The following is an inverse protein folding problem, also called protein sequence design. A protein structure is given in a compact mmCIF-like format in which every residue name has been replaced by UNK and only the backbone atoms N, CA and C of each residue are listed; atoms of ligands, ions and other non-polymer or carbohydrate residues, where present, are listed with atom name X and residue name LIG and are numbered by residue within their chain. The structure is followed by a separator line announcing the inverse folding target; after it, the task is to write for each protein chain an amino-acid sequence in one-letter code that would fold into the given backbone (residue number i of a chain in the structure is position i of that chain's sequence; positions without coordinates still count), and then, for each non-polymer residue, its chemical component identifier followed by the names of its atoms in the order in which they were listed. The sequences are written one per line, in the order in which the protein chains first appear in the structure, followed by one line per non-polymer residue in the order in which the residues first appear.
data_IF_622419773160
#
_entry.id   IF_622419773160
#
_cell.length_a   1.000
_cell.length_b   1.000
_cell.length_c   1.000
_cell.angle_alpha   90.00
_cell.angle_beta   90.00
_cell.angle_gamma   90.00
#
_symmetry.space_group_name_H-M   'P 1'
#
loop_
_entity.id
_entity.type
_entity.pdbx_description
1 polymer ?
#
# COMPACT_ATOMS: atom_id res chain seq x y z
N UNK A 1 -8.62 20.51 -0.65
CA UNK A 1 -8.84 22.36 -0.91
C UNK A 1 -9.66 22.81 -0.97
N UNK A 2 -10.22 24.01 -0.78
CA UNK A 2 -11.49 24.63 -1.62
C UNK A 2 -11.45 24.74 -2.80
N UNK A 3 -10.48 24.59 -3.44
CA UNK A 3 -10.23 25.08 -5.25
C UNK A 3 -10.93 23.30 -5.37
N UNK A 4 -10.17 22.56 -5.06
CA UNK A 4 -10.74 20.90 -5.50
C UNK A 4 -12.43 20.71 -5.61
N UNK A 5 -12.86 21.33 -4.22
CA UNK A 5 -14.46 21.24 -4.11
C UNK A 5 -15.02 21.50 -5.03
N UNK A 6 -14.25 23.39 -5.72
CA UNK A 6 -14.95 23.85 -6.55
C UNK A 6 -15.00 23.32 -8.16
N UNK A 7 -13.71 22.71 -8.04
CA UNK A 7 -13.99 22.13 -9.68
C UNK A 7 -14.57 21.07 -9.96
N UNK A 8 -15.22 20.14 -8.98
CA UNK A 8 -16.07 18.42 -9.06
C UNK A 8 -17.66 19.57 -9.01
N UNK A 9 -17.53 20.59 -8.64
CA UNK A 9 -19.25 21.14 -8.63
C UNK A 9 -19.70 21.63 -9.69
N UNK A 10 -18.74 21.83 -10.51
CA UNK A 10 -19.11 22.79 -12.12
C UNK A 10 -19.41 21.91 -13.00
N UNK A 11 -18.93 20.61 -12.62
CA UNK A 11 -18.90 19.79 -13.97
C UNK A 11 -20.52 18.71 -13.91
N UNK A 12 -21.24 18.20 -14.96
CA UNK A 12 -22.41 17.96 -14.98
C UNK A 12 -22.61 16.49 -14.46
N UNK A 13 -22.20 16.05 -13.60
CA UNK A 13 -22.45 14.85 -12.86
C UNK A 13 -21.08 13.87 -12.88
N UNK A 14 -20.00 14.70 -13.80
CA UNK A 14 -18.84 14.16 -14.00
C UNK A 14 -17.26 15.10 -13.40
N UNK A 15 -16.74 14.05 -13.49
CA UNK A 15 -15.48 14.70 -12.85
C UNK A 15 -14.75 15.44 -14.03
N UNK A 16 -14.59 16.70 -13.62
CA UNK A 16 -14.09 17.86 -14.74
C UNK A 16 -12.54 17.56 -14.85
N UNK A 17 -11.99 16.35 -15.52
CA UNK A 17 -10.41 15.95 -15.94
C UNK A 17 -10.46 16.74 -16.87
N UNK A 18 -8.56 17.59 -16.33
CA UNK A 18 -8.21 17.64 -17.30
C UNK A 18 -6.76 17.79 -16.63
N UNK A 19 -6.20 16.47 -16.17
CA UNK A 19 -4.80 15.81 -15.91
C UNK A 19 -5.28 14.52 -16.77
N UNK A 20 -3.84 14.95 -17.77
CA UNK A 20 -3.08 15.95 -17.43
C UNK A 20 -3.14 16.59 -19.09
N UNK A 21 -4.51 17.14 -19.47
CA UNK A 21 -4.70 17.72 -21.12
C UNK A 21 -4.03 19.59 -21.04
N UNK A 22 -3.59 19.72 -19.58
CA UNK A 22 -2.75 21.23 -19.89
C UNK A 22 -1.07 20.65 -20.63
N UNK A 23 -0.49 19.90 -20.41
CA UNK A 23 0.65 19.55 -20.92
C UNK A 23 0.40 19.41 -22.25
N UNK A 24 -1.05 18.69 -22.65
CA UNK A 24 -1.00 18.54 -24.20
C UNK A 24 -0.83 19.56 -24.88
N UNK A 25 -1.61 20.41 -24.34
CA UNK A 25 -1.98 21.81 -24.71
C UNK A 25 -0.46 22.65 -25.08
N UNK A 26 -0.15 22.51 -23.65
CA UNK A 26 1.83 23.05 -23.67
C UNK A 26 2.27 22.60 -25.25
N UNK A 27 2.38 21.24 -25.15
CA UNK A 27 3.39 20.69 -26.21
C UNK A 27 2.67 20.92 -27.39
N UNK A 28 1.46 21.12 -27.71
CA UNK A 28 0.48 21.78 -29.14
C UNK A 28 1.07 23.32 -29.60
N UNK A 29 0.88 23.88 -28.02
CA UNK A 29 1.51 25.63 -28.27
C UNK A 29 3.11 25.50 -28.89
N UNK A 30 3.62 24.94 -27.69
CA UNK A 30 5.07 24.84 -28.86
C UNK A 30 5.45 24.38 -30.10
N UNK A 31 4.67 23.47 -30.56
CA UNK A 31 4.78 22.99 -31.69
C UNK A 31 4.59 23.84 -32.90
N UNK A 32 3.42 24.53 -32.41
CA UNK A 32 2.37 26.08 -33.65
C UNK A 32 3.37 26.98 -33.34
N UNK A 33 4.19 26.94 -32.48
CA UNK A 33 5.07 28.39 -32.50
C UNK A 33 6.12 28.78 -33.10
N UNK A 34 6.35 29.08 -34.14
CA UNK A 34 7.44 29.22 -35.09
C UNK A 34 8.65 30.24 -34.69
N UNK A 35 7.90 31.12 -33.92
CA UNK A 35 8.76 31.96 -33.04
C UNK A 35 9.94 31.76 -31.84
N UNK A 36 9.58 30.30 -31.11
CA UNK A 36 10.05 29.46 -30.19
C UNK A 36 10.99 29.09 -30.40
N UNK A 37 12.25 29.69 -29.85
CA UNK A 37 13.95 28.89 -29.69
C UNK A 37 13.92 27.53 -28.91
N UNK A 38 13.56 26.53 -29.85
CA UNK A 38 14.18 25.21 -29.17
C UNK A 38 14.97 23.95 -29.78
N UNK A 39 15.09 23.27 -29.36
CA UNK A 39 16.01 21.86 -29.72
C UNK A 39 14.92 21.01 -30.56
N UNK A 40 15.05 20.30 -30.84
CA UNK A 40 14.28 19.21 -31.80
C UNK A 40 13.48 18.67 -30.57
N UNK A 41 12.58 18.59 -30.57
CA UNK A 41 11.27 17.86 -29.95
C UNK A 41 10.14 16.93 -30.13
N UNK A 42 10.15 15.83 -29.62
CA UNK A 42 9.34 14.85 -29.69
C UNK A 42 8.24 14.98 -28.53
N UNK A 43 6.90 14.91 -29.11
CA UNK A 43 5.82 14.98 -28.17
C UNK A 43 5.84 13.82 -28.17
N UNK A 44 5.33 13.08 -26.26
CA UNK A 44 4.87 11.87 -26.47
C UNK A 44 3.44 11.93 -25.46
N UNK A 45 2.72 11.30 -26.39
CA UNK A 45 1.23 11.40 -25.21
C UNK A 45 0.43 9.99 -25.30
N UNK A 46 -0.07 9.27 -24.35
CA UNK A 46 -0.16 7.75 -23.60
C UNK A 46 -1.33 8.15 -23.26
N UNK A 47 -1.98 7.19 -23.37
CA UNK A 47 -3.50 6.67 -22.29
C UNK A 47 -3.36 5.72 -21.21
N UNK A 48 -4.61 5.85 -20.38
CA UNK A 48 -5.01 4.58 -19.34
C UNK A 48 -3.50 4.68 -18.89
N UNK A 49 -3.37 6.22 -18.09
CA UNK A 49 -2.19 6.57 -16.94
C UNK A 49 -2.97 6.02 -15.55
N UNK A 50 -4.16 6.70 -15.33
CA UNK A 50 -5.18 6.53 -14.14
C UNK A 50 -5.05 4.94 -13.86
N UNK A 51 -5.23 4.05 -14.83
CA UNK A 51 -5.67 2.01 -14.69
C UNK A 51 -4.13 1.49 -14.57
N UNK A 52 -2.93 2.18 -14.05
CA UNK A 52 -1.99 1.30 -14.59
C UNK A 52 -1.05 1.50 -15.62
N UNK A 53 -0.78 3.11 -16.15
CA UNK A 53 0.12 3.50 -16.93
C UNK A 53 0.18 2.46 -18.35
N UNK A 54 -1.21 2.07 -18.72
CA UNK A 54 -0.98 0.92 -19.94
C UNK A 54 -0.77 1.71 -21.11
N UNK A 55 -1.13 2.71 -21.39
CA UNK A 55 -0.52 3.16 -22.81
C UNK A 55 1.35 3.29 -22.43
N UNK A 56 1.63 3.94 -21.77
CA UNK A 56 3.35 4.11 -21.16
C UNK A 56 3.79 2.76 -21.13
N UNK A 57 3.51 1.61 -21.13
CA UNK A 57 3.74 0.15 -20.80
C UNK A 57 4.03 -0.53 -22.38
N UNK A 58 2.96 -0.15 -22.59
CA UNK A 58 2.78 -0.40 -24.81
C UNK A 58 3.25 0.37 -25.82
N UNK A 59 4.13 1.72 -25.18
CA UNK A 59 4.70 2.26 -26.02
C UNK A 59 6.39 1.61 -26.35
N UNK A 60 6.41 1.72 -28.20
CA UNK A 60 7.89 1.53 -28.69
C UNK A 60 8.74 2.55 -28.69
N UNK A 61 9.49 2.52 -27.16
CA UNK A 61 10.51 3.68 -27.05
C UNK A 61 11.53 3.62 -28.19
N UNK A 62 11.94 2.63 -29.01
CA UNK A 62 12.96 2.63 -29.86
C UNK A 62 12.69 3.41 -31.20
N UNK A 63 11.18 4.05 -30.79
CA UNK A 63 11.52 4.99 -32.38
C UNK A 63 11.66 6.76 -31.79
N UNK A 64 12.09 6.67 -30.56
CA UNK A 64 12.08 7.92 -29.52
C UNK A 64 13.81 8.09 -30.12
N UNK A 65 14.00 9.62 -29.72
CA UNK A 65 15.37 10.14 -30.45
C UNK A 65 15.89 10.79 -29.34
N UNK A 66 14.90 11.54 -28.90
CA UNK A 66 15.34 12.47 -27.36
C UNK A 66 16.08 11.70 -26.30
N UNK A 67 17.06 12.40 -25.77
CA UNK A 67 17.86 12.07 -24.68
C UNK A 67 17.34 12.39 -23.42
N UNK A 68 16.89 13.23 -23.31
CA UNK A 68 16.13 14.05 -21.99
C UNK A 68 14.52 14.19 -22.12
N UNK A 69 13.89 14.20 -20.87
CA UNK A 69 12.12 13.88 -20.72
C UNK A 69 12.17 14.79 -19.67
N UNK A 70 11.02 15.53 -20.06
CA UNK A 70 10.07 16.64 -19.53
C UNK A 70 8.89 15.95 -19.44
N UNK A 71 8.48 15.70 -17.79
CA UNK A 71 7.25 15.39 -17.67
C UNK A 71 6.50 16.79 -16.98
N UNK A 72 5.55 16.94 -17.26
CA UNK A 72 4.44 17.76 -17.02
C UNK A 72 3.65 17.64 -15.86
N UNK A 73 3.32 16.00 -15.92
CA UNK A 73 2.16 15.86 -15.32
C UNK A 73 2.56 16.23 -13.51
N UNK A 74 2.48 16.95 -13.06
CA UNK A 74 2.73 17.33 -11.84
C UNK A 74 1.84 18.04 -11.05
N UNK A 75 1.20 18.30 -9.83
CA UNK A 75 -0.31 19.08 -9.28
C UNK A 75 0.84 20.06 -8.13
N UNK A 76 1.83 19.51 -7.96
CA UNK A 76 2.38 20.63 -6.48
C UNK A 76 3.36 21.94 -7.29
N UNK A 77 2.64 23.05 -7.35
CA UNK A 77 3.56 24.42 -7.51
C UNK A 77 4.26 24.68 -6.77
N UNK A 78 5.68 24.69 -7.26
CA UNK A 78 7.16 24.96 -6.67
C UNK A 78 8.29 23.94 -6.93
N UNK A 79 7.47 22.42 -6.86
CA UNK A 79 8.44 21.57 -7.14
C UNK A 79 9.19 20.89 -8.02
N UNK A 80 10.27 20.39 -7.73
CA UNK A 80 10.88 19.67 -9.76
C UNK A 80 11.62 17.92 -8.90
N UNK A 81 10.34 17.43 -9.13
CA UNK A 81 10.68 15.62 -9.09
C UNK A 81 11.76 15.00 -9.74
N UNK A 82 12.79 14.81 -9.16
CA UNK A 82 13.99 14.24 -9.31
C UNK A 82 14.28 12.87 -9.18
N UNK A 83 13.59 12.21 -8.94
CA UNK A 83 13.37 10.63 -8.93
C UNK A 83 11.98 10.36 -8.75
N UNK A 84 11.49 9.11 -8.47
CA UNK A 84 10.13 8.94 -7.90
C UNK A 84 10.35 7.26 -7.86
N UNK A 85 9.42 6.26 -6.98
CA UNK A 85 9.61 5.15 -7.06
C UNK A 85 8.94 4.91 -7.98
N UNK A 86 9.61 3.33 -8.21
CA UNK A 86 9.03 2.16 -8.62
C UNK A 86 7.52 1.90 -7.85
N UNK A 87 6.93 0.54 -8.65
CA UNK A 87 6.16 0.15 -7.46
C UNK A 87 5.36 -1.53 -8.48
N UNK A 88 4.90 -2.26 -7.69
CA UNK A 88 4.11 -3.43 -8.33
C UNK A 88 2.96 -3.26 -6.81
N UNK A 89 2.17 -4.44 -7.07
CA UNK A 89 0.40 -5.38 -6.28
C UNK A 89 1.39 -6.65 -5.99
N UNK A 90 1.65 -6.90 -5.23
CA UNK A 90 1.71 -8.60 -4.73
C UNK A 90 1.04 -9.59 -3.97
N UNK A 91 0.04 -10.20 -5.01
CA UNK A 91 -0.81 -10.95 -4.21
C UNK A 91 -0.74 -12.28 -3.63
N UNK A 92 -0.39 -12.47 -2.34
CA UNK A 92 -0.12 -13.92 -1.61
C UNK A 92 -1.20 -14.76 -1.43
N UNK A 93 -1.49 -16.25 -2.14
CA UNK A 93 -2.56 -16.71 -2.32
C UNK A 93 -2.13 -18.00 -0.85
N UNK A 94 -2.33 -18.34 0.31
CA UNK A 94 -2.19 -19.48 1.05
C UNK A 94 -3.04 -20.30 1.31
N UNK A 95 -2.92 -21.09 0.96
CA UNK A 95 -4.00 -22.27 1.00
C UNK A 95 -4.32 -22.60 2.56
N UNK A 96 -5.15 -22.82 2.82
CA UNK A 96 -6.36 -23.22 4.34
C UNK A 96 -7.36 -24.42 4.17
N UNK A 97 -7.45 -25.32 5.12
CA UNK A 97 -8.33 -26.25 5.62
C UNK A 97 -9.34 -25.40 6.78
N UNK A 98 -10.47 -26.06 6.44
CA UNK A 98 -11.28 -25.73 7.51
C UNK A 98 -11.91 -27.22 8.39
N UNK A 99 -12.26 -26.92 8.88
CA UNK A 99 -12.79 -27.95 10.27
C UNK A 99 -13.89 -27.66 11.22
N UNK A 100 -15.06 -28.81 10.80
CA UNK A 100 -16.18 -28.36 12.43
C UNK A 100 -15.24 -28.13 13.86
N UNK A 101 -15.91 -27.15 14.38
CA UNK A 101 -15.43 -26.50 15.55
C UNK A 101 -16.49 -25.97 16.11
N UNK A 102 -16.66 -26.61 17.62
CA UNK A 102 -17.58 -26.20 18.59
C UNK A 102 -16.92 -25.00 19.46
N UNK A 103 -17.41 -24.01 19.65
CA UNK A 103 -17.38 -22.97 20.79
C UNK A 103 -18.14 -21.42 20.59
N UNK A 104 -17.62 -21.02 21.14
CA UNK A 104 -18.58 -19.20 21.44
C UNK A 104 -17.85 -18.22 20.19
N UNK A 105 -18.81 -18.10 19.56
CA UNK A 105 -18.29 -17.45 17.97
C UNK A 105 -17.75 -15.92 18.61
N UNK A 106 -16.93 -15.40 18.64
CA UNK A 106 -16.46 -14.08 19.22
C UNK A 106 -15.81 -12.89 18.07
N UNK A 107 -16.40 -11.94 17.85
CA UNK A 107 -16.14 -10.86 16.89
C UNK A 107 -14.54 -10.20 17.59
N UNK A 108 -13.53 -10.03 17.02
CA UNK A 108 -12.70 -9.22 17.48
C UNK A 108 -12.30 -7.90 16.36
N UNK A 109 -12.39 -6.70 17.02
CA UNK A 109 -12.60 -5.72 15.51
C UNK A 109 -11.20 -4.81 15.98
N UNK A 110 -10.17 -4.43 15.36
CA UNK A 110 -9.49 -3.60 15.13
C UNK A 110 -9.70 -2.30 14.40
N UNK A 111 -9.88 -1.32 15.19
CA UNK A 111 -10.56 0.18 14.36
C UNK A 111 -9.75 1.39 14.70
N UNK A 112 -10.30 2.55 14.22
CA UNK A 112 -9.60 3.64 15.09
C UNK A 112 -8.16 4.42 14.04
N UNK A 113 -7.45 3.86 13.72
CA UNK A 113 -6.07 3.75 13.05
C UNK A 113 -6.45 5.54 11.51
N UNK A 114 -5.76 6.03 11.73
CA UNK A 114 -5.66 7.12 10.67
C UNK A 114 -5.64 6.66 8.89
N UNK A 115 -4.87 5.67 8.96
CA UNK A 115 -4.73 5.23 7.69
C UNK A 115 -3.88 6.28 6.96
N UNK A 116 -3.59 5.89 5.25
CA UNK A 116 -3.35 6.78 4.79
C UNK A 116 -2.87 6.37 2.98
N UNK A 117 -2.39 7.00 2.81
CA UNK A 117 -1.59 6.61 1.33
C UNK A 117 0.01 6.06 1.48
N UNK A 118 -0.25 5.03 0.92
CA UNK A 118 1.32 4.10 1.19
C UNK A 118 2.44 4.44 0.88
N UNK A 119 2.57 5.45 -0.32
CA UNK A 119 3.52 5.93 -1.07
C UNK A 119 3.80 7.15 -0.55
N UNK A 120 2.92 8.05 0.06
CA UNK A 120 3.01 9.34 0.24
C UNK A 120 3.07 9.72 2.18
N UNK A 121 2.67 8.73 2.79
CA UNK A 121 2.59 9.03 4.06
C UNK A 121 3.15 7.89 4.91
N UNK A 122 3.70 6.91 4.27
CA UNK A 122 4.59 5.65 5.09
C UNK A 122 5.22 6.35 6.07
N UNK A 123 5.79 6.75 5.67
CA UNK A 123 6.83 7.66 6.82
C UNK A 123 6.77 8.25 8.25
N UNK A 124 5.09 8.34 8.39
CA UNK A 124 4.22 8.85 9.19
C UNK A 124 4.20 8.10 10.43
N UNK A 125 4.79 7.07 10.56
CA UNK A 125 4.61 5.58 11.34
C UNK A 125 3.37 5.08 11.93
N UNK A 126 2.61 5.36 10.84
CA UNK A 126 1.30 4.69 11.11
C UNK A 126 1.45 3.63 10.97
N UNK A 127 0.60 2.99 12.06
CA UNK A 127 -0.09 1.42 12.36
C UNK A 127 -0.95 0.95 10.89
N UNK A 128 -1.06 -0.65 11.30
CA UNK A 128 -1.47 -1.13 10.10
C UNK A 128 -2.70 -2.14 10.94
N UNK A 129 -3.67 -2.08 10.70
CA UNK A 129 -4.82 -2.73 11.45
C UNK A 129 -4.43 -4.46 11.23
N UNK A 130 -4.42 -4.82 9.71
CA UNK A 130 -3.90 -6.24 9.78
C UNK A 130 -2.34 -6.76 10.36
N UNK A 131 -1.68 -6.03 10.21
CA UNK A 131 -0.42 -6.45 11.09
C UNK A 131 -0.90 -6.70 12.77
N UNK A 132 -1.67 -5.15 12.83
CA UNK A 132 -2.09 -5.64 14.35
C UNK A 132 -3.14 -6.52 14.72
N UNK A 133 -3.66 -6.96 14.07
CA UNK A 133 -4.82 -8.45 14.17
C UNK A 133 -4.06 -9.50 14.25
N UNK A 134 -2.72 -9.31 13.45
CA UNK A 134 -1.70 -10.61 13.33
C UNK A 134 -1.27 -10.53 14.87
N UNK A 135 -0.46 -9.53 15.30
CA UNK A 135 0.09 -9.66 16.48
C UNK A 135 -1.22 -9.93 17.70
N UNK A 136 -2.15 -9.57 17.73
CA UNK A 136 -3.69 -9.72 18.64
C UNK A 136 -3.50 -11.83 18.68
N UNK A 137 -3.31 -12.06 17.39
CA UNK A 137 -3.85 -13.39 17.42
C UNK A 137 -2.55 -14.76 17.93
N UNK A 138 -1.62 -13.64 17.28
CA UNK A 138 -0.52 -14.88 18.24
C UNK A 138 -0.36 -14.18 19.71
N UNK A 139 -0.51 -13.06 20.26
CA UNK A 139 -0.54 -12.89 21.75
C UNK A 139 -1.63 -13.51 22.52
N UNK A 140 -2.75 -14.08 21.88
CA UNK A 140 -3.66 -14.41 22.38
C UNK A 140 -3.47 -16.19 22.62
N UNK A 141 -2.73 -16.45 21.22
CA UNK A 141 -2.46 -17.40 21.13
C UNK A 141 -1.41 -18.66 22.36
N UNK A 142 -0.86 -17.45 22.77
CA UNK A 142 0.25 -18.04 23.48
C UNK A 142 -0.35 -18.47 25.11
N UNK A 143 -1.72 -18.24 25.58
CA UNK A 143 -2.55 -18.03 26.48
C UNK A 143 -3.84 -19.15 26.27
N UNK A 144 -4.25 -18.94 24.92
CA UNK A 144 -5.52 -19.62 24.95
C UNK A 144 -5.81 -20.42 23.55
N UNK A 145 -6.35 -21.41 23.27
CA UNK A 145 -6.73 -21.89 22.01
C UNK A 145 -8.22 -21.51 21.59
N UNK A 146 -7.58 -20.86 20.55
CA UNK A 146 -9.03 -20.44 19.14
C UNK A 146 -8.25 -21.39 18.17
N UNK A 147 -9.81 -20.63 17.12
CA UNK A 147 -9.91 -20.92 15.90
C UNK A 147 -10.14 -19.35 15.01
N UNK A 148 -9.69 -19.53 13.89
CA UNK A 148 -10.16 -18.33 13.26
C UNK A 148 -11.43 -18.60 12.07
N UNK A 149 -12.40 -18.43 12.02
CA UNK A 149 -13.50 -18.81 11.16
C UNK A 149 -14.01 -18.21 9.70
N UNK A 150 -13.10 -16.35 10.25
CA UNK A 150 -13.40 -15.40 9.43
C UNK A 150 -12.05 -14.43 9.69
N UNK A 151 -11.87 -13.70 8.66
CA UNK A 151 -10.42 -12.75 8.81
C UNK A 151 -10.58 -11.75 7.64
N UNK A 152 -10.58 -10.49 7.99
CA UNK A 152 -10.99 -9.53 6.74
C UNK A 152 -10.11 -8.27 7.29
N UNK A 153 -9.32 -7.33 6.37
CA UNK A 153 -9.36 -5.84 6.60
C UNK A 153 -8.61 -5.46 5.07
N UNK A 154 -8.47 -3.81 5.22
CA UNK A 154 -8.28 -2.92 3.94
C UNK A 154 -9.14 -3.51 2.93
N UNK A 155 -9.10 -2.10 1.51
CA UNK A 155 -9.92 -2.65 0.08
C UNK A 155 -8.93 -2.22 -1.00
N UNK A 156 -7.98 -1.58 -0.54
CA UNK A 156 -7.12 -0.68 -1.10
C UNK A 156 -5.88 -1.40 -0.88
N UNK A 157 -4.76 -1.83 -1.74
CA UNK A 157 -3.44 -2.09 -1.66
C UNK A 157 -2.70 -0.72 -1.71
N UNK A 158 -3.01 0.21 -1.92
CA UNK A 158 -2.33 1.18 -1.65
C UNK A 158 -2.63 2.44 -0.54
N UNK A 159 -3.44 1.92 0.27
CA UNK A 159 -4.09 2.56 1.67
C UNK A 159 -3.52 1.80 2.84
N UNK A 160 -2.67 2.46 3.66
CA UNK A 160 -2.60 1.66 5.14
C UNK A 160 -3.91 1.59 5.50
N UNK A 161 -4.24 0.17 6.41
CA UNK A 161 -5.12 -0.41 6.47
C UNK A 161 -5.77 0.15 8.23
N UNK A 162 -6.87 0.49 7.73
CA UNK A 162 -7.28 1.05 8.91
C UNK A 162 -8.38 0.66 10.20
N UNK A 163 -8.81 -0.77 9.41
CA UNK A 163 -9.39 -1.25 10.19
C UNK A 163 -9.30 -2.93 9.97
N UNK A 164 -9.34 -4.05 10.84
CA UNK A 164 -9.45 -5.60 10.31
C UNK A 164 -10.30 -5.80 11.41
N UNK A 165 -11.24 -7.12 10.80
CA UNK A 165 -12.04 -7.99 11.52
C UNK A 165 -11.46 -9.20 11.43
N UNK A 166 -12.07 -9.89 12.60
CA UNK A 166 -11.65 -11.40 12.72
C UNK A 166 -13.00 -12.11 13.63
N UNK A 167 -13.14 -12.75 13.22
CA UNK A 167 -14.11 -13.87 13.78
C UNK A 167 -13.80 -14.64 14.40
N UNK A 168 -13.35 -15.33 15.56
CA UNK A 168 -12.48 -16.74 16.01
C UNK A 168 -13.90 -17.45 16.75
N UNK A 169 -13.24 -18.94 16.92
CA UNK A 169 -14.19 -19.70 18.03
C UNK A 169 -13.41 -19.90 18.88
N UNK A 170 -13.69 -19.65 20.31
CA UNK A 170 -13.07 -19.91 21.20
C UNK A 170 -14.07 -20.58 22.77
N UNK A 171 -13.35 -21.57 23.93
CA UNK A 171 -13.94 -21.70 25.08
C UNK A 171 -14.91 -20.99 25.54
N UNK A 172 -15.99 -20.88 26.30
CA UNK A 172 -16.61 -20.28 27.43
C UNK A 172 -15.49 -19.72 28.28
N UNK A 173 -14.21 -20.49 28.91
CA UNK A 173 -13.19 -20.56 30.03
C UNK A 173 -12.29 -19.06 29.34
N UNK A 174 -12.44 -19.26 28.19
CA UNK A 174 -11.15 -18.19 26.97
C UNK A 174 -11.52 -16.93 27.07
N UNK A 175 -12.73 -16.80 26.83
CA UNK A 175 -13.62 -15.49 26.60
C UNK A 175 -12.80 -14.74 27.36
N UNK A 176 -12.56 -14.99 28.77
CA UNK A 176 -12.09 -13.62 29.26
C UNK A 176 -10.67 -13.37 29.06
N UNK A 177 -9.81 -14.19 28.73
CA UNK A 177 -8.38 -14.08 28.17
C UNK A 177 -8.58 -13.17 26.92
N UNK A 178 -9.08 -13.32 26.42
CA UNK A 178 -9.12 -12.82 24.69
C UNK A 178 -9.73 -11.07 24.91
N UNK A 179 -10.43 -11.17 26.02
CA UNK A 179 -10.80 -9.50 26.30
C UNK A 179 -9.83 -8.84 27.29
N UNK A 180 -8.79 -9.56 28.12
CA UNK A 180 -7.77 -9.15 28.85
C UNK A 180 -6.91 -9.04 28.18
N UNK A 181 -6.19 -9.82 27.19
CA UNK A 181 -5.32 -9.62 25.89
C UNK A 181 -5.64 -8.41 24.82
N UNK A 182 -6.79 -8.25 24.40
CA UNK A 182 -7.26 -7.12 23.99
C UNK A 182 -6.84 -5.60 24.53
N UNK A 183 -7.77 -5.31 25.70
CA UNK A 183 -7.04 -4.35 26.88
C UNK A 183 -5.73 -4.06 26.51
N UNK A 184 -4.69 -4.96 27.38
CA UNK A 184 -3.59 -5.14 27.45
C UNK A 184 -2.92 -4.45 26.06
N UNK A 185 -3.09 -5.17 24.73
CA UNK A 185 -2.61 -5.20 23.80
C UNK A 185 -2.83 -3.42 23.24
N UNK A 186 -4.03 -3.21 23.35
CA UNK A 186 -4.56 -1.51 22.90
C UNK A 186 -3.67 -0.46 23.65
N UNK A 187 -3.37 -0.81 24.80
CA UNK A 187 -2.85 0.32 26.11
C UNK A 187 -1.64 0.32 25.69
N UNK A 188 -0.76 -0.93 25.42
CA UNK A 188 0.57 -0.99 24.54
C UNK A 188 0.61 0.06 22.97
N UNK A 189 -0.45 -0.37 21.91
CA UNK A 189 0.02 0.36 21.14
C UNK A 189 -0.25 1.28 21.05
N UNK A 190 -1.43 2.09 21.53
CA UNK A 190 -1.29 3.65 21.83
C UNK A 190 -0.02 4.31 22.75
N UNK A 191 0.63 3.52 22.96
CA UNK A 191 1.96 4.23 23.85
C UNK A 191 3.22 4.02 22.66
N UNK A 192 3.10 2.59 21.38
CA UNK A 192 4.19 2.42 20.97
C UNK A 192 3.43 3.51 19.61
N UNK A 193 2.00 3.98 19.64
CA UNK A 193 1.85 4.97 18.01
C UNK A 193 1.84 6.23 18.65
N UNK A 194 1.54 6.82 19.93
CA UNK A 194 1.82 7.87 20.32
C UNK A 194 1.74 8.89 19.37
N UNK A 195 1.15 9.91 19.14
CA UNK A 195 1.24 11.09 17.97
C UNK A 195 0.91 10.71 16.34
N UNK A 196 1.01 9.22 16.27
CA UNK A 196 0.58 8.94 14.95
C UNK A 196 -0.55 7.98 14.86
N UNK A 197 -0.84 7.17 15.66
CA UNK A 197 -2.29 6.19 15.97
C UNK A 197 -3.05 6.44 16.91
N UNK A 198 -3.39 7.30 17.96
CA UNK A 198 -3.84 7.76 19.10
C UNK A 198 -5.39 6.76 19.30
N UNK A 199 -5.85 6.90 17.88
CA UNK A 199 -7.43 6.33 18.14
C UNK A 199 -7.42 4.74 18.15
N UNK A 200 -6.63 4.02 18.16
CA UNK A 200 -6.37 2.56 18.38
C UNK A 200 -7.04 1.74 19.11
N UNK A 201 -8.35 1.12 19.11
CA UNK A 201 -9.22 0.66 19.45
C UNK A 201 -9.30 -1.02 19.40
N UNK A 202 -9.36 -1.71 19.98
CA UNK A 202 -9.65 -3.55 20.28
C UNK A 202 -10.70 -4.02 20.84
N UNK A 203 -11.68 -4.01 20.25
CA UNK A 203 -13.22 -4.50 20.52
C UNK A 203 -13.03 -6.06 20.49
N UNK A 204 -13.49 -6.63 21.37
CA UNK A 204 -14.07 -8.64 21.78
C UNK A 204 -15.65 -8.27 21.98
N UNK A 205 -16.22 -8.81 21.33
CA UNK A 205 -17.60 -8.72 21.21
C UNK A 205 -18.36 -10.42 21.00
N UNK A 206 -18.65 -10.87 22.30
CA UNK A 206 -18.95 -12.51 22.46
C UNK A 206 -19.82 -12.43 22.00
N UNK A 207 -20.44 -13.67 20.81
CA UNK A 207 -21.65 -14.19 20.34
C UNK A 207 -22.38 -15.27 20.95
N UNK A 208 -22.75 -16.10 20.30
CA UNK A 208 -23.43 -17.58 20.66
C UNK A 208 -22.46 -18.72 20.77
N UNK A 209 -22.99 -19.79 21.44
CA UNK A 209 -21.89 -20.97 21.52
C UNK A 209 -22.77 -21.84 19.68
N UNK A 210 -22.14 -22.06 19.16
CA UNK A 210 -22.03 -22.81 17.66
C UNK A 210 -21.61 -23.64 17.23
N UNK A 211 -21.83 -24.61 16.05
CA UNK A 211 -20.65 -25.55 15.49
C UNK A 211 -20.78 -24.90 14.08
N UNK A 212 -19.24 -24.35 13.95
CA UNK A 212 -18.87 -23.71 12.93
C UNK A 212 -17.96 -24.08 12.27
N UNK A 213 -17.55 -23.75 10.76
CA UNK A 213 -16.36 -24.06 10.08
C UNK A 213 -15.39 -23.30 10.33
N UNK A 214 -14.37 -23.60 10.79
CA UNK A 214 -13.19 -22.46 11.14
C UNK A 214 -12.04 -23.45 10.54
N UNK A 215 -10.72 -22.49 10.34
CA UNK A 215 -9.36 -23.17 10.16
C UNK A 215 -9.19 -24.15 11.06
N UNK A 216 -8.27 -25.26 10.57
CA UNK A 216 -7.80 -26.34 11.40
C UNK A 216 -6.54 -25.86 11.70
N UNK A 217 -6.13 -26.06 13.26
CA UNK A 217 -5.11 -25.79 13.74
C UNK A 217 -3.64 -25.12 12.56
N UNK A 218 -3.38 -26.49 11.66
CA UNK A 218 -2.54 -26.22 11.17
C UNK A 218 -2.52 -24.89 10.13
N UNK A 219 -3.44 -24.82 9.81
CA UNK A 219 -4.28 -23.46 8.84
C UNK A 219 -4.18 -22.14 9.63
N UNK A 220 -4.30 -22.22 10.66
CA UNK A 220 -4.57 -21.18 11.71
C UNK A 220 -3.45 -20.56 11.76
N UNK A 221 -2.28 -21.61 12.66
CA UNK A 221 -0.82 -21.34 12.57
C UNK A 221 0.02 -20.61 11.40
N UNK A 222 -0.50 -20.68 9.90
CA UNK A 222 0.16 -20.08 8.67
C UNK A 222 -0.34 -19.45 8.66
N UNK A 223 -1.43 -18.74 9.41
CA UNK A 223 -2.35 -17.71 8.68
C UNK A 223 -1.71 -16.34 10.05
N UNK A 224 -1.52 -17.11 10.99
CA UNK A 224 -0.86 -15.81 12.23
C UNK A 224 0.91 -16.32 12.11
N UNK A 225 1.52 -16.99 11.34
CA UNK A 225 2.91 -16.96 11.00
C UNK A 225 3.15 -15.67 10.09
N UNK A 226 2.39 -16.46 9.01
CA UNK A 226 2.09 -15.02 7.62
C UNK A 226 2.04 -13.73 8.07
N UNK A 227 0.90 -13.19 8.78
CA UNK A 227 0.63 -11.78 9.42
C UNK A 227 1.67 -11.33 10.83
N UNK A 228 2.31 -12.37 11.43
CA UNK A 228 3.31 -11.81 11.88
C UNK A 228 4.46 -11.33 11.10
N UNK A 229 5.14 -11.69 10.13
CA UNK A 229 6.06 -12.02 9.42
C UNK A 229 6.30 -11.24 8.08
N UNK A 230 5.08 -10.76 7.51
CA UNK A 230 4.93 -10.14 6.26
C UNK A 230 5.41 -8.95 6.29
N UNK A 231 6.23 -8.27 5.28
CA UNK A 231 6.68 -7.17 5.45
C UNK A 231 5.58 -6.18 5.30
N UNK A 232 5.69 -4.78 6.21
CA UNK A 232 5.12 -3.80 6.08
C UNK A 232 5.76 -2.51 7.00
N UNK A 233 5.79 -1.44 6.68
CA UNK A 233 6.43 -0.19 6.82
C UNK A 233 7.54 0.01 5.60
N UNK A 234 8.16 0.94 6.38
CA UNK A 234 10.12 1.08 5.57
C UNK A 234 10.66 0.27 6.00
N UNK A 235 11.30 -0.65 4.73
CA UNK A 235 12.24 -1.45 4.66
C UNK A 235 13.42 -0.77 4.70
N UNK A 236 13.87 0.08 4.10
CA UNK A 236 15.40 1.09 4.13
C UNK A 236 14.88 2.93 3.60
N UNK A 237 15.71 3.25 4.46
CA UNK A 237 15.52 4.88 3.97
C UNK A 237 16.61 5.31 3.10
N UNK A 238 16.74 6.09 2.55
CA UNK A 238 17.91 6.37 1.41
C UNK A 238 19.18 7.03 2.13
N UNK A 239 20.18 6.45 1.27
CA UNK A 239 21.16 6.64 1.91
C UNK A 239 21.76 7.94 1.28
N UNK A 240 21.14 8.33 0.11
CA UNK A 240 21.67 9.67 -0.16
C UNK A 240 20.88 11.13 -0.47
N UNK A 241 19.54 10.83 0.55
CA UNK A 241 18.06 12.07 0.27
C UNK A 241 18.12 11.87 1.50
N UNK A 242 18.13 13.04 2.73
CA UNK A 242 17.88 12.72 4.38
C UNK A 242 16.28 12.87 4.09
N UNK A 243 15.47 12.05 4.98
CA UNK A 243 14.45 11.88 5.08
C UNK A 243 13.51 11.08 4.13
N UNK A 244 14.03 10.83 3.13
CA UNK A 244 13.45 9.80 1.92
C UNK A 244 13.40 8.53 2.36
N UNK A 245 12.29 7.81 2.18
CA UNK A 245 12.13 6.43 1.93
C UNK A 245 12.24 6.27 0.59
N UNK A 246 13.34 4.90 0.57
CA UNK A 246 13.74 4.78 -0.43
C UNK A 246 12.87 2.98 -0.88
N UNK A 247 12.55 2.73 0.24
CA UNK A 247 11.95 1.05 -0.32
C UNK A 247 10.89 0.52 1.10
N UNK A 248 9.56 0.11 1.14
CA UNK A 248 8.87 -0.16 1.53
C UNK A 248 7.63 -1.07 1.04
N UNK A 249 6.72 -1.20 1.79
CA UNK A 249 5.56 -2.69 2.10
C UNK A 249 4.52 -1.90 2.60
N UNK A 250 3.43 -2.14 2.29
CA UNK A 250 1.86 -1.84 3.18
C UNK A 250 1.59 -3.08 2.42
N UNK A 251 0.70 -3.82 3.64
CA UNK A 251 -0.18 -4.97 3.68
C UNK A 251 -1.53 -4.34 3.47
N UNK A 252 -2.05 -3.70 2.24
CA UNK A 252 -3.21 -3.28 2.25
C UNK A 252 -4.53 -3.96 2.15
N UNK A 253 -4.48 -5.34 1.69
CA UNK A 253 -5.42 -5.73 1.42
C UNK A 253 -5.52 -7.05 2.48
N UNK A 254 -6.12 -7.71 2.95
CA UNK A 254 -6.66 -9.35 3.63
C UNK A 254 -7.60 -9.90 4.00
N UNK A 255 -8.15 -10.88 3.28
CA UNK A 255 -9.18 -11.87 3.41
C UNK A 255 -9.04 -12.94 3.06
N UNK A 256 -9.74 -13.65 4.13
CA UNK A 256 -9.85 -15.44 4.28
C UNK A 256 -11.09 -15.73 3.67
N UNK A 257 -10.76 -16.90 2.62
CA UNK A 257 -11.26 -17.40 1.56
C UNK A 257 -12.01 -18.73 1.99
N UNK A 258 -12.70 -19.36 0.99
CA UNK A 258 -13.45 -20.62 1.15
C UNK A 258 -11.91 -22.00 1.23
N UNK A 259 -10.85 -21.66 0.28
CA UNK A 259 -9.81 -22.50 0.50
C UNK A 259 -8.16 -21.51 0.47
N UNK A 260 -8.31 -20.00 1.01
CA UNK A 260 -7.32 -19.68 0.88
C UNK A 260 -7.07 -18.02 1.87
N UNK A 261 -5.81 -17.58 2.20
CA UNK A 261 -6.18 -16.58 2.91
C UNK A 261 -5.56 -15.91 1.31
N UNK A 262 -6.05 -14.38 1.27
CA UNK A 262 -5.57 -14.00 0.20
C UNK A 262 -4.88 -12.75 0.89
N UNK A 263 -3.51 -12.02 0.23
CA UNK A 263 -2.95 -10.92 0.78
C UNK A 263 -2.76 -9.96 -0.28
N UNK A 264 -2.83 -8.87 -0.43
CA UNK A 264 -2.47 -7.82 -1.73
C UNK A 264 -1.44 -6.78 -0.76
N UNK A 265 -0.18 -7.15 -1.13
CA UNK A 265 0.85 -5.91 -0.44
C UNK A 265 1.05 -4.58 -1.78
N UNK A 266 1.49 -3.18 -1.62
CA UNK A 266 2.11 -2.31 -2.72
C UNK A 266 3.36 -2.66 -1.86
N UNK A 267 3.99 -3.21 -2.95
CA UNK A 267 5.60 -2.59 -2.65
C UNK A 267 6.79 -1.65 -3.52
N UNK A 268 7.12 -0.76 -2.85
CA UNK A 268 7.72 0.35 -3.61
C UNK A 268 8.83 0.47 -3.34
N UNK A 269 10.14 1.39 -3.99
CA UNK A 269 11.04 1.38 -4.14
C UNK A 269 11.66 2.51 -5.15
N UNK A 270 12.44 3.63 -4.74
CA UNK A 270 13.42 4.59 -5.97
C UNK A 270 14.57 3.70 -6.43
N UNK A 271 14.97 2.59 -6.08
CA UNK A 271 15.77 1.43 -6.33
C UNK A 271 15.40 0.03 -6.67
N UNK A 272 15.36 -0.10 -8.04
CA UNK A 272 15.06 -1.14 -8.82
C UNK A 272 15.05 -2.66 -8.35
N UNK A 273 16.62 -3.07 -8.12
CA UNK A 273 16.66 -3.95 -7.64
C UNK A 273 16.43 -4.13 -5.93
N UNK A 274 15.99 -3.21 -5.22
CA UNK A 274 15.53 -3.20 -4.07
C UNK A 274 13.96 -3.70 -3.79
N UNK A 275 13.17 -3.12 -5.07
CA UNK A 275 11.79 -3.80 -4.97
C UNK A 275 11.89 -4.94 -5.54
N UNK A 276 12.45 -5.51 -6.40
CA UNK A 276 12.45 -7.20 -6.70
C UNK A 276 12.74 -7.70 -5.62
N UNK A 277 13.70 -7.16 -4.64
CA UNK A 277 14.49 -8.21 -3.13
C UNK A 277 13.01 -8.38 -1.99
N UNK A 278 12.62 -7.13 -2.34
CA UNK A 278 11.62 -6.83 -1.22
C UNK A 278 10.10 -7.84 -1.91
N UNK A 279 9.91 -7.70 -3.13
CA UNK A 279 8.88 -8.86 -3.40
C UNK A 279 9.45 -10.63 -3.22
N UNK A 280 10.60 -10.39 -3.75
CA UNK A 280 10.90 -11.71 -3.49
C UNK A 280 11.30 -12.40 -2.01
N UNK A 281 11.02 -11.61 -1.55
CA UNK A 281 10.68 -11.53 0.22
C UNK A 281 9.17 -12.09 0.46
N UNK A 282 8.61 -11.38 -0.45
CA UNK A 282 7.04 -11.91 0.18
C UNK A 282 6.66 -13.18 -0.77
N UNK A 283 7.08 -13.63 -1.68
CA UNK A 283 7.10 -14.35 -2.77
C UNK A 283 7.86 -15.55 -1.71
N UNK A 284 8.84 -15.54 -1.06
CA UNK A 284 9.45 -16.89 -0.66
C UNK A 284 8.91 -17.14 0.97
N UNK A 285 8.00 -16.10 1.45
CA UNK A 285 7.11 -16.25 2.66
C UNK A 285 5.88 -17.29 2.15
N UNK A 286 5.21 -16.84 1.27
CA UNK A 286 4.41 -17.06 0.70
C UNK A 286 4.54 -18.46 0.11
N UNK A 287 5.29 -19.06 -0.66
CA UNK A 287 5.80 -20.36 -0.86
C UNK A 287 6.09 -21.51 -0.01
N UNK A 288 6.65 -20.77 1.28
CA UNK A 288 7.57 -21.56 2.48
C UNK A 288 6.14 -22.17 2.77
N UNK A 289 5.18 -21.19 2.82
CA UNK A 289 3.23 -21.38 3.51
C UNK A 289 3.09 -22.24 2.64
N UNK A 290 3.26 -22.57 1.61
CA UNK A 290 2.91 -24.10 0.58
C UNK A 290 1.90 -22.94 -0.51
N UNK A 291 2.22 -21.23 -0.99
CA UNK A 291 0.93 -20.97 -1.34
C UNK A 291 1.62 -20.29 -2.86
N UNK A 292 1.37 -19.39 -3.33
CA UNK A 292 1.14 -19.17 -4.50
C UNK A 292 1.17 -17.53 -4.49
N UNK A 293 2.21 -16.85 -5.22
CA UNK A 293 2.50 -15.51 -5.39
C UNK A 293 2.19 -14.82 -6.74
N UNK A 294 1.27 -13.70 -7.07
CA UNK A 294 1.40 -13.40 -8.11
C UNK A 294 1.47 -11.82 -8.10
N UNK A 295 2.93 -10.97 -8.88
CA UNK A 295 2.72 -9.63 -9.32
C UNK A 295 1.83 -8.97 -10.27
N UNK A 296 1.49 -7.99 -10.20
CA UNK A 296 0.79 -6.99 -10.78
C UNK A 296 1.09 -5.85 -11.02
N UNK A 297 1.03 -5.22 -12.06
CA UNK A 297 1.20 -3.37 -12.00
C UNK A 297 2.63 -3.14 -11.61
N UNK A 298 3.26 -4.03 -12.29
CA UNK A 298 4.94 -3.53 -12.36
C UNK A 298 5.11 -2.43 -12.96
N UNK A 299 6.06 -1.52 -12.01
CA UNK A 299 6.37 -0.17 -13.17
C UNK A 299 8.29 0.39 -12.62
N UNK A 300 8.58 0.47 -13.24
CA UNK A 300 10.03 0.69 -12.98
C UNK A 300 10.29 1.67 -12.01
N UNK A 301 11.21 2.11 -11.35
CA UNK A 301 11.70 3.24 -10.44
C UNK A 301 12.39 4.03 -11.45
N UNK A 302 12.44 5.89 -11.45
CA UNK A 302 13.16 6.39 -11.81
C UNK A 302 14.22 7.11 -10.47
N UNK A 303 15.51 6.27 -10.93
CA UNK A 303 16.40 6.15 -9.82
C UNK A 303 16.83 7.88 -9.88
N UNK A 304 17.20 8.95 -8.54
CA UNK A 304 18.25 9.52 -8.25
C UNK A 304 19.10 9.73 -8.93
N UNK A 305 20.00 10.37 -9.71
CA UNK A 305 21.26 10.67 -10.48
C UNK A 305 22.03 12.05 -9.76
N UNK A 306 22.80 12.03 -9.15
CA UNK A 306 23.27 13.22 -7.97
C UNK A 306 23.92 14.28 -9.32
N UNK A 307 24.94 13.54 -10.33
CA UNK A 307 24.78 14.58 -11.47
C UNK A 307 24.02 14.51 -12.46
N UNK A 308 23.12 15.47 -12.65
CA UNK A 308 22.12 15.80 -13.92
C UNK A 308 21.73 17.29 -14.14
N UNK A 309 22.67 17.93 -15.36
CA UNK A 309 22.61 18.66 -15.91
C UNK A 309 21.39 19.52 -16.32
N UNK A 310 20.34 18.69 -16.56
CA UNK A 310 18.90 19.04 -16.65
C UNK A 310 18.24 19.48 -15.61
N UNK A 311 18.95 18.62 -14.65
CA UNK A 311 18.22 19.56 -12.94
C UNK A 311 18.40 20.77 -12.74
N UNK A 312 19.99 20.72 -12.87
CA UNK A 312 20.86 22.03 -12.34
C UNK A 312 20.30 23.08 -13.76
N UNK A 313 20.24 23.00 -14.69
CA UNK A 313 19.05 23.96 -15.81
C UNK A 313 17.58 24.17 -15.32
N UNK A 314 17.00 22.99 -15.22
CA UNK A 314 15.72 23.63 -14.73
C UNK A 314 15.83 24.26 -13.29
N UNK A 315 16.64 24.40 -12.47
CA UNK A 315 16.86 24.67 -10.94
C UNK A 315 16.79 26.36 -11.65
N UNK A 316 17.61 26.60 -12.34
CA UNK A 316 18.17 27.53 -12.67
C UNK A 316 17.50 28.66 -13.34
N UNK A 317 16.28 27.99 -14.24
CA UNK A 317 15.32 28.42 -14.86
C UNK A 317 14.18 28.87 -13.86
N UNK A 318 14.05 27.86 -13.23
CA UNK A 318 12.97 28.00 -11.91
C UNK A 318 13.52 29.33 -11.15
N UNK A 319 14.07 29.69 -10.48
CA UNK A 319 15.07 30.58 -9.86
C UNK A 319 15.07 32.05 -10.57
N UNK A 320 15.24 31.55 -11.82
CA UNK A 320 15.03 33.18 -12.76
C UNK A 320 13.53 33.68 -13.11
N UNK A 321 12.51 33.06 -12.79
CA UNK A 321 11.48 33.11 -12.90
C UNK A 321 10.48 33.40 -11.37
N UNK A 322 10.87 33.00 -10.68
CA UNK A 322 10.15 33.03 -8.95
C UNK A 322 11.47 33.65 -7.88
#
# INVERSE_FOLDING_TARGET
SRRQRQMCIRDRGTTLGGDDGIAVAYMLAVLDDDTLKHPALECVITTDEEIGLLGAKALDTSVLKGTHMINMDSEEEGYLWISCAGGLSGTSRIPVEYQEMEGVVTEVLIDGLNGGHSGAEIDKNRANANKLMGLFLYELGQKTAYSIKDLSGGTKDNAITRSCKATLVLGEEDLAEAKITAEKLQKDLRTEYAGSDEGITISVTTGKEETVQALSMVSKEKVVFYLVHVPFGIEKMSGEIEGLVETSSNLGILKLGKDALYSTSSVRSSVGSAKEHLSAKLQYLTEFLGGSYEEQGDYPAWEYRKDSKMRDLMADVYEELW
#
